data_IF_291734207179
#
_entry.id   IF_291734207179
#
_cell.length_a   1.000
_cell.length_b   1.000
_cell.length_c   1.000
_cell.angle_alpha   90.00
_cell.angle_beta   90.00
_cell.angle_gamma   90.00
#
_symmetry.space_group_name_H-M   'P 1'
#
loop_
_entity.id
_entity.type
_entity.pdbx_description
1 polymer ?
#
# COMPACT_ATOMS: atom_id res chain seq x y z
N UNK A 1 14.50 -18.48 2.18
CA UNK A 1 13.23 -17.61 1.58
C UNK A 1 12.35 -17.17 2.47
N UNK A 2 12.64 -17.02 3.33
CA UNK A 2 11.97 -16.49 4.89
C UNK A 2 12.16 -15.12 4.96
N UNK A 3 13.62 -14.37 4.72
CA UNK A 3 14.18 -13.31 4.90
C UNK A 3 13.15 -12.24 4.61
N UNK A 4 12.15 -12.45 3.10
CA UNK A 4 12.32 -11.31 2.23
C UNK A 4 10.90 -11.27 2.43
N UNK A 5 9.85 -12.31 3.30
CA UNK A 5 8.67 -12.28 4.11
C UNK A 5 8.61 -11.28 5.70
N UNK A 6 9.90 -11.73 5.99
CA UNK A 6 10.21 -11.09 7.10
C UNK A 6 10.11 -9.40 7.42
N UNK A 7 11.27 -9.47 6.00
CA UNK A 7 11.79 -7.69 6.10
C UNK A 7 10.54 -7.41 5.58
N UNK A 8 9.46 -8.00 4.64
CA UNK A 8 8.16 -6.93 4.11
C UNK A 8 7.49 -6.71 5.16
N UNK A 9 7.06 -7.79 5.96
CA UNK A 9 6.27 -7.43 7.09
C UNK A 9 7.09 -6.35 8.18
N UNK A 10 7.95 -6.16 8.40
CA UNK A 10 8.46 -5.18 9.88
C UNK A 10 8.77 -3.93 9.01
N UNK A 11 8.54 -3.95 7.21
CA UNK A 11 8.51 -2.33 6.98
C UNK A 11 6.91 -2.25 6.37
N UNK A 12 5.52 -2.85 6.45
CA UNK A 12 4.48 -2.96 6.60
C UNK A 12 4.19 -2.65 7.86
N UNK A 13 4.68 -3.15 8.81
CA UNK A 13 4.33 -2.12 10.21
C UNK A 13 5.26 -0.89 10.33
N UNK A 14 6.33 -0.67 10.32
CA UNK A 14 6.72 0.83 10.36
C UNK A 14 5.76 1.51 9.55
N UNK A 15 5.38 1.30 7.97
CA UNK A 15 4.52 1.90 6.80
C UNK A 15 3.04 1.95 7.82
N UNK A 16 2.37 1.11 8.36
CA UNK A 16 1.31 1.09 9.38
C UNK A 16 1.07 2.40 10.70
N UNK A 17 2.87 2.72 11.19
CA UNK A 17 2.66 3.44 11.85
C UNK A 17 2.61 4.68 11.23
N UNK A 18 2.97 5.22 10.03
CA UNK A 18 2.92 6.48 9.49
C UNK A 18 1.97 6.51 8.38
N UNK A 19 1.25 5.42 7.89
CA UNK A 19 -0.17 5.69 7.47
C UNK A 19 -1.30 6.05 7.89
N UNK A 20 -2.49 6.73 7.64
CA UNK A 20 -3.21 6.98 8.02
C UNK A 20 -3.96 6.21 8.64
N UNK A 21 -5.33 5.69 9.22
CA UNK A 21 -6.24 4.72 9.73
C UNK A 21 -6.30 4.16 8.34
N UNK A 22 -7.47 5.22 7.72
CA UNK A 22 -8.29 5.06 6.30
C UNK A 22 -7.29 3.94 5.81
N UNK A 23 -6.00 3.84 5.54
CA UNK A 23 -4.83 2.89 4.63
C UNK A 23 -4.28 2.30 5.76
N UNK A 24 -4.51 1.91 7.17
CA UNK A 24 -3.51 0.80 7.70
C UNK A 24 -4.28 -0.48 7.17
N UNK A 25 -4.80 -0.73 6.29
CA UNK A 25 -5.49 -2.03 5.64
C UNK A 25 -4.65 -2.26 4.10
N UNK A 26 -4.07 -0.97 4.07
CA UNK A 26 -2.61 -1.46 2.50
C UNK A 26 -1.88 -2.33 3.09
N UNK A 27 -1.19 -3.29 2.30
CA UNK A 27 -0.09 -4.13 2.68
C UNK A 27 0.63 -3.93 1.62
N UNK A 28 2.08 -3.40 1.80
CA UNK A 28 2.81 -3.53 1.23
C UNK A 28 3.66 -4.94 0.18
N UNK A 29 2.90 -5.19 -1.05
CA UNK A 29 3.14 -6.82 -1.62
C UNK A 29 4.50 -7.09 -2.06
N UNK A 30 4.99 -5.71 -2.87
CA UNK A 30 6.10 -5.63 -3.49
C UNK A 30 7.27 -4.40 -3.91
N UNK A 31 8.25 -4.43 -3.93
CA UNK A 31 9.31 -3.23 -3.65
C UNK A 31 9.93 -3.79 -5.23
N UNK A 32 9.96 -3.09 -6.00
CA UNK A 32 10.68 -3.45 -7.59
C UNK A 32 10.84 -2.38 -7.93
N UNK A 33 12.14 -2.25 -8.66
CA UNK A 33 12.91 -1.45 -9.50
C UNK A 33 12.19 0.23 -8.80
N UNK A 34 12.29 0.95 -8.08
CA UNK A 34 11.96 2.11 -7.48
C UNK A 34 10.09 2.35 -7.11
N UNK A 35 9.57 1.08 -7.34
CA UNK A 35 8.12 1.07 -7.33
C UNK A 35 7.55 0.39 -6.43
N UNK A 36 6.84 0.59 -5.17
CA UNK A 36 5.78 0.31 -4.22
C UNK A 36 4.83 -0.73 -4.68
N UNK A 37 4.54 -1.97 -4.55
CA UNK A 37 3.38 -2.52 -5.02
C UNK A 37 2.34 -2.28 -4.10
N UNK A 38 1.31 -2.32 -3.46
CA UNK A 38 0.10 -1.91 -2.35
C UNK A 38 -0.54 -2.94 -2.39
N UNK A 39 -1.09 -4.03 -1.88
CA UNK A 39 -3.01 -4.46 -2.02
C UNK A 39 -3.82 -3.89 -1.01
N UNK A 40 -4.90 -3.88 -1.51
CA UNK A 40 -6.39 -3.50 -0.41
C UNK A 40 -7.15 -4.29 -0.98
N UNK A 41 -8.43 -5.32 0.25
CA UNK A 41 -9.17 -5.85 -0.37
C UNK A 41 -10.57 -5.15 -0.61
N UNK A 42 -10.21 -3.24 0.07
CA UNK A 42 -11.34 -2.42 -0.05
C UNK A 42 -10.74 -2.13 -1.18
N UNK A 43 -12.56 -1.87 -2.39
CA UNK A 43 -11.91 -1.09 -3.98
C UNK A 43 -11.97 0.86 -3.32
N UNK A 44 -12.57 0.79 -3.06
CA UNK A 44 -13.13 2.75 -2.23
C UNK A 44 -11.63 2.97 -1.34
N UNK A 45 -10.71 1.92 -0.92
CA UNK A 45 -9.56 2.07 -0.51
C UNK A 45 -8.73 2.48 -1.49
N UNK A 46 -8.33 1.32 -2.33
CA UNK A 46 -7.57 1.40 -3.50
C UNK A 46 -7.78 2.66 -4.62
N UNK A 47 -9.05 3.17 -4.51
CA UNK A 47 -9.35 4.16 -5.13
C UNK A 47 -8.83 5.45 -4.54
N UNK A 48 -8.99 5.70 -3.70
CA UNK A 48 -8.47 6.68 -2.48
C UNK A 48 -6.99 6.96 -2.46
N UNK A 49 -6.45 5.61 -2.39
CA UNK A 49 -4.95 5.46 -2.32
C UNK A 49 -4.60 5.59 -3.48
N UNK A 50 -4.90 5.43 -4.79
CA UNK A 50 -4.50 6.00 -6.36
C UNK A 50 -4.84 7.79 -6.53
N UNK A 51 -5.73 8.20 -5.43
CA UNK A 51 -5.85 9.42 -6.18
C UNK A 51 -5.11 10.26 -4.68
N UNK A 52 -4.79 9.21 -4.00
CA UNK A 52 -3.48 10.20 -2.67
C UNK A 52 -2.32 9.40 -2.74
N UNK A 53 -1.60 9.31 -4.02
CA UNK A 53 -0.29 8.42 -4.32
C UNK A 53 0.63 9.58 -3.53
N UNK A 54 0.64 10.84 -3.65
CA UNK A 54 1.41 11.78 -3.40
C UNK A 54 1.96 11.45 -1.73
N UNK A 55 0.44 11.70 -1.13
CA UNK A 55 0.36 11.20 0.78
C UNK A 55 1.06 9.72 0.53
N UNK A 56 0.97 8.72 0.19
CA UNK A 56 1.33 7.79 -0.12
C UNK A 56 3.04 7.65 -0.27
N UNK A 57 3.37 8.21 -1.46
CA UNK A 57 4.83 8.32 -1.24
C UNK A 57 5.36 9.91 -0.25
N UNK A 58 5.04 9.96 0.14
CA UNK A 58 5.44 11.02 1.31
C UNK A 58 5.77 9.79 2.53
N UNK A 59 4.39 9.39 2.74
CA UNK A 59 4.51 8.51 4.00
C UNK A 59 5.75 7.25 3.78
N UNK A 60 6.43 6.44 2.49
CA UNK A 60 6.97 5.97 2.43
C UNK A 60 8.42 6.39 2.48
N UNK A 61 8.45 7.75 1.69
CA UNK A 61 9.67 8.43 2.16
C UNK A 61 10.55 8.72 3.13
N UNK A 62 9.73 8.48 4.24
CA UNK A 62 10.14 8.79 5.39
C UNK A 62 10.33 7.69 5.99
N UNK A 63 10.25 6.49 5.38
CA UNK A 63 11.48 5.44 5.62
C UNK A 63 12.11 5.16 4.80
N UNK A 64 13.27 5.11 6.06
CA UNK A 64 15.00 5.12 4.85
C UNK A 64 14.72 3.84 4.23
N UNK A 65 14.25 2.98 4.45
CA UNK A 65 14.15 1.34 3.67
C UNK A 65 13.22 1.57 2.47
N UNK A 66 12.53 2.68 2.36
CA UNK A 66 11.79 2.73 0.69
C UNK A 66 11.96 4.40 0.31
N UNK A 67 13.18 4.83 0.71
CA UNK A 67 13.35 6.53 0.60
C UNK A 67 13.51 6.62 -1.10
N UNK A 68 13.86 5.63 -1.67
CA UNK A 68 14.22 5.31 -3.45
C UNK A 68 12.85 5.93 -3.96
N UNK A 69 11.79 5.16 -3.51
CA UNK A 69 10.41 4.59 -4.45
C UNK A 69 9.97 5.81 -4.50
N UNK A 70 9.61 6.28 -6.45
CA UNK A 70 9.24 6.77 -6.63
C UNK A 70 7.74 6.90 -6.99
N UNK A 71 7.66 5.23 -7.68
CA UNK A 71 6.59 5.26 -8.27
C UNK A 71 5.67 4.05 -7.16
N UNK A 72 4.27 4.63 -7.00
CA UNK A 72 3.35 3.86 -6.55
C UNK A 72 2.13 3.49 -6.92
N UNK A 73 1.89 1.48 -6.94
CA UNK A 73 0.65 0.77 -7.11
C UNK A 73 0.09 0.61 -6.68
N UNK A 74 -1.26 0.46 -6.51
CA UNK A 74 -2.32 -0.26 -6.00
C UNK A 74 -2.96 -1.18 -6.54
N UNK A 75 -3.15 -2.55 -6.18
CA UNK A 75 -3.77 -3.37 -6.75
C UNK A 75 -4.95 -3.71 -5.22
N UNK A 76 -6.41 -4.20 -6.43
CA UNK A 76 -7.23 -4.01 -5.15
C UNK A 76 -7.26 -6.18 -5.11
N UNK A 77 -7.24 -6.75 -4.28
CA UNK A 77 -7.31 -8.19 -4.09
C UNK A 77 -8.55 -8.49 -4.65
N UNK A 78 -9.03 -8.64 -5.81
CA UNK A 78 -10.42 -8.77 -6.21
C UNK A 78 -10.98 -10.30 -5.57
N UNK A 79 -11.11 -10.44 -4.16
CA UNK A 79 -11.96 -11.46 -3.48
C UNK A 79 -13.05 -11.25 -3.36
N UNK A 80 -14.13 -9.67 -3.22
CA UNK A 80 -15.23 -9.48 -2.53
C UNK A 80 -16.14 -8.13 -3.97
N UNK A 81 -16.78 -8.81 -4.26
CA UNK A 81 -18.52 -8.65 -4.31
C UNK A 81 -18.47 -7.23 -4.93
N UNK A 82 -18.87 -6.98 -6.27
CA UNK A 82 -19.78 -6.43 -7.31
C UNK A 82 -21.37 -6.74 -6.14
N UNK A 83 -21.35 -5.00 -5.36
CA UNK A 83 -22.71 -4.93 -4.67
C UNK A 83 -22.50 -3.88 -4.28
N UNK A 84 -23.52 -3.11 -4.56
CA UNK A 84 -23.98 -1.52 -4.22
C UNK A 84 -23.72 0.05 -4.60
N UNK A 85 -24.25 0.13 -5.73
CA UNK A 85 -24.57 1.20 -5.95
C UNK A 85 -25.45 1.68 -6.87
N UNK A 86 -27.13 1.03 -6.45
CA UNK A 86 -28.35 1.17 -6.70
C UNK A 86 -29.03 2.63 -6.20
N UNK A 87 -28.77 3.81 -6.54
CA UNK A 87 -30.21 5.20 -7.21
C UNK A 87 -29.83 6.09 -7.56
#
# INVERSE_FOLDING_TARGET
MFERARAFNQLNEQLKAHLPEAFKSLSLCAIDDNKATFITDSQALAFRAQQQKDMLLEALKRIDTTANIDKIVIKIDQNITAGTLHK
#
